data_IF_911165529312
#
_entry.id   IF_911165529312
#
_cell.length_a   1.000
_cell.length_b   1.000
_cell.length_c   1.000
_cell.angle_alpha   90.00
_cell.angle_beta   90.00
_cell.angle_gamma   90.00
#
_symmetry.space_group_name_H-M   'P 1'
#
loop_
_entity.id
_entity.type
_entity.pdbx_description
1 polymer ?
#
# COMPACT_ATOMS: atom_id res chain seq x y z
N UNK A 1 -2.31 21.15 1.86
CA UNK A 1 -2.01 19.60 1.34
C UNK A 1 -2.53 19.60 -0.52
N UNK A 2 -1.92 18.79 -0.80
CA UNK A 2 -2.78 18.88 -2.36
C UNK A 2 -3.30 17.64 -2.77
N UNK A 3 -4.74 17.92 -2.97
CA UNK A 3 -5.93 17.26 -3.36
C UNK A 3 -5.78 15.76 -4.10
N UNK A 4 -4.75 16.46 -5.45
CA UNK A 4 -4.36 15.27 -6.05
C UNK A 4 -3.47 13.91 -5.43
N UNK A 5 -2.61 14.54 -4.39
CA UNK A 5 -1.68 13.17 -3.59
C UNK A 5 -2.72 12.94 -2.68
N UNK A 6 -3.77 13.28 -1.90
CA UNK A 6 -5.03 12.62 -1.64
C UNK A 6 -5.65 11.63 -2.01
N UNK A 7 -6.08 11.94 -3.20
CA UNK A 7 -6.97 11.11 -4.29
C UNK A 7 -6.31 10.05 -4.49
N UNK A 8 -4.85 9.99 -4.45
CA UNK A 8 -3.57 9.05 -5.13
C UNK A 8 -3.73 7.83 -3.90
N UNK A 9 -3.62 8.72 -2.70
CA UNK A 9 -3.23 7.90 -1.61
C UNK A 9 -4.61 7.31 -1.22
N UNK A 10 -5.73 7.16 -1.50
CA UNK A 10 -7.24 7.28 -1.23
C UNK A 10 -7.59 6.25 -2.71
N UNK A 11 -6.97 6.24 -3.79
CA UNK A 11 -6.86 5.03 -4.65
C UNK A 11 -6.24 3.99 -4.53
N UNK A 12 -5.09 3.73 -3.57
CA UNK A 12 -4.58 3.09 -3.42
C UNK A 12 -5.43 2.41 -1.78
N UNK A 13 -5.70 2.78 -0.94
CA UNK A 13 -6.81 2.25 0.06
C UNK A 13 -8.07 1.53 -0.32
N UNK A 14 -8.46 2.26 -1.51
CA UNK A 14 -9.57 1.41 -1.87
C UNK A 14 -8.84 0.01 -2.82
N UNK A 15 -7.95 0.30 -3.64
CA UNK A 15 -7.29 -1.10 -3.90
C UNK A 15 -6.51 -2.36 -2.95
N UNK A 16 -6.29 -1.81 -1.57
CA UNK A 16 -5.80 -2.63 -0.34
C UNK A 16 -7.07 -3.53 -0.67
N UNK A 17 -8.41 -2.88 -0.10
CA UNK A 17 -9.98 -3.27 0.34
C UNK A 17 -10.23 -4.08 -1.02
N UNK A 18 -9.87 -3.69 -2.05
CA UNK A 18 -10.33 -4.72 -3.15
C UNK A 18 -9.60 -5.98 -3.22
N UNK A 19 -8.06 -5.90 -2.76
CA UNK A 19 -7.32 -7.28 -2.71
C UNK A 19 -7.49 -8.12 -1.57
N UNK A 20 -8.53 -7.64 -0.72
CA UNK A 20 -8.97 -8.29 0.65
C UNK A 20 -10.28 -8.77 0.03
N UNK A 21 -11.69 -8.61 -1.10
CA UNK A 21 -12.22 -8.60 -1.46
C UNK A 21 -12.18 -10.03 -2.34
N UNK A 22 -11.27 -10.21 -3.04
CA UNK A 22 -10.74 -10.77 -4.15
C UNK A 22 -10.22 -12.06 -3.41
N UNK A 23 -9.42 -12.18 -2.32
CA UNK A 23 -8.88 -13.16 -1.44
C UNK A 23 -10.22 -13.64 -0.52
N UNK A 24 -11.42 -13.09 -0.10
CA UNK A 24 -12.23 -13.77 0.29
C UNK A 24 -13.22 -14.65 -0.81
N UNK A 25 -13.06 -14.02 -2.35
CA UNK A 25 -13.74 -14.89 -3.10
C UNK A 25 -12.72 -15.96 -3.53
N UNK A 26 -11.89 -16.05 -3.28
CA UNK A 26 -10.92 -17.62 -3.46
C UNK A 26 -10.25 -16.94 -4.79
N UNK A 27 -9.87 -15.53 -5.21
CA UNK A 27 -9.14 -14.96 -6.56
C UNK A 27 -7.91 -14.29 -6.26
N UNK A 28 -7.04 -15.18 -6.02
CA UNK A 28 -5.53 -15.52 -5.21
C UNK A 28 -5.08 -14.40 -5.84
N UNK A 29 -4.60 -14.50 -7.26
CA UNK A 29 -4.05 -13.74 -8.17
C UNK A 29 -4.24 -12.01 -8.84
N UNK A 30 -5.88 -11.79 -8.37
CA UNK A 30 -6.26 -10.89 -8.42
C UNK A 30 -5.83 -9.71 -7.00
N UNK A 31 -6.20 -10.73 -6.16
CA UNK A 31 -5.95 -10.22 -4.65
C UNK A 31 -4.13 -9.80 -4.37
N UNK A 32 -3.14 -10.42 -4.90
CA UNK A 32 -2.23 -10.50 -5.14
C UNK A 32 -1.98 -8.59 -5.80
N UNK A 33 -2.72 -8.93 -7.28
CA UNK A 33 -2.32 -8.04 -8.44
C UNK A 33 -3.04 -6.53 -7.40
N UNK A 34 -3.80 -6.59 -6.97
CA UNK A 34 -4.55 -4.90 -6.29
C UNK A 34 -3.86 -4.59 -5.06
N UNK A 35 -2.86 -5.85 -4.19
CA UNK A 35 -2.30 -5.40 -3.31
C UNK A 35 -1.27 -4.81 -3.80
N UNK A 36 -0.24 -5.23 -4.75
CA UNK A 36 0.72 -4.80 -5.59
C UNK A 36 0.21 -3.13 -5.70
N UNK A 37 -0.73 -3.76 -6.73
CA UNK A 37 -0.87 -2.32 -7.05
C UNK A 37 -0.95 -1.50 -5.85
N UNK A 38 -2.32 -1.11 -4.31
CA UNK A 38 -1.99 -0.27 -3.63
C UNK A 38 -0.92 0.01 -3.19
N UNK A 39 0.27 -1.29 -2.78
CA UNK A 39 1.52 -0.44 -2.65
C UNK A 39 2.58 0.55 -3.61
N UNK A 40 2.48 0.41 -4.43
CA UNK A 40 2.91 1.29 -5.26
C UNK A 40 2.31 2.83 -5.52
N UNK A 41 1.63 2.83 -5.43
CA UNK A 41 0.31 3.84 -5.66
C UNK A 41 0.46 4.50 -4.07
N UNK A 42 0.41 4.13 -3.40
CA UNK A 42 0.49 4.60 -2.37
C UNK A 42 2.06 5.17 -1.52
N UNK A 43 2.67 3.77 -1.94
CA UNK A 43 4.19 4.92 -1.75
C UNK A 43 4.48 5.62 -2.12
N UNK A 44 4.18 6.03 -3.97
CA UNK A 44 4.13 6.82 -4.95
C UNK A 44 3.13 8.27 -4.18
N UNK A 45 2.34 7.75 -3.71
CA UNK A 45 1.78 9.37 -3.16
C UNK A 45 2.24 9.43 -1.69
N UNK A 46 3.01 9.24 -1.09
CA UNK A 46 3.35 9.57 -0.11
C UNK A 46 4.65 9.95 -0.60
N UNK A 47 5.61 9.76 -1.43
CA UNK A 47 7.02 10.43 -1.66
C UNK A 47 6.99 11.93 -2.20
N UNK A 48 5.74 12.64 -2.22
CA UNK A 48 5.28 14.03 -2.94
C UNK A 48 5.25 14.67 -1.72
N UNK A 49 5.11 14.22 -0.51
CA UNK A 49 4.85 14.56 0.93
C UNK A 49 6.59 14.63 1.82
N UNK A 50 7.37 13.82 1.10
CA UNK A 50 8.46 13.50 2.07
C UNK A 50 9.47 14.43 1.82
N UNK A 51 10.42 14.79 2.63
CA UNK A 51 12.05 15.02 2.56
C UNK A 51 12.99 14.18 1.24
N UNK A 52 13.95 14.65 0.63
CA UNK A 52 14.66 13.64 -0.37
C UNK A 52 15.27 12.48 0.69
N UNK A 53 15.67 12.39 1.77
CA UNK A 53 16.15 11.36 2.35
C UNK A 53 14.97 10.65 3.00
N UNK A 54 14.00 10.93 3.19
CA UNK A 54 12.42 10.28 3.74
C UNK A 54 11.96 9.43 2.28
N UNK A 55 12.42 9.97 1.35
CA UNK A 55 11.99 9.40 0.44
C UNK A 55 12.60 7.86 -0.29
N UNK A 56 14.08 8.10 0.24
CA UNK A 56 14.80 6.86 -0.37
C UNK A 56 14.25 5.75 1.07
N UNK A 57 13.62 6.03 2.00
CA UNK A 57 13.93 4.93 3.06
C UNK A 57 12.03 4.82 2.39
N UNK A 58 11.85 5.47 2.21
CA UNK A 58 9.73 4.83 1.05
C UNK A 58 10.47 3.61 0.01
N UNK A 59 11.51 4.33 -1.08
CA UNK A 59 12.05 3.64 -2.35
C UNK A 59 12.76 1.91 -1.54
N UNK A 60 13.50 2.51 -0.59
CA UNK A 60 13.35 0.88 -0.24
C UNK A 60 12.83 0.23 0.34
N UNK A 61 11.91 0.12 1.42
CA UNK A 61 10.57 -0.18 1.87
C UNK A 61 9.74 -0.78 0.71
N UNK A 62 10.14 -0.51 -0.33
CA UNK A 62 9.06 -0.73 -1.35
C UNK A 62 10.07 -1.85 -2.06
N UNK A 63 11.02 -1.90 -2.47
CA UNK A 63 12.04 -2.64 -2.50
C UNK A 63 11.85 -3.94 -2.12
N UNK A 64 12.20 -3.74 -0.87
CA UNK A 64 12.16 -4.94 -0.14
C UNK A 64 10.64 -5.57 0.62
N UNK A 65 9.65 -5.06 -0.19
CA UNK A 65 8.43 -5.46 -0.66
C UNK A 65 8.47 -6.24 -1.26
N UNK A 66 8.76 -5.79 -2.75
CA UNK A 66 9.22 -6.56 -3.93
C UNK A 66 9.79 -7.91 -3.72
N UNK A 67 11.15 -7.92 -3.17
CA UNK A 67 12.21 -9.20 -3.19
C UNK A 67 11.14 -10.29 -1.77
N UNK A 68 10.71 -9.54 -1.20
CA UNK A 68 10.15 -10.72 -0.13
C UNK A 68 8.51 -11.31 -1.02
N UNK A 69 8.61 -10.34 -1.77
CA UNK A 69 6.99 -10.71 -2.86
C UNK A 69 6.72 -12.08 -3.50
N UNK A 70 8.55 -12.25 -4.21
CA UNK A 70 8.56 -13.37 -4.88
C UNK A 70 8.97 -14.78 -3.95
N UNK A 71 9.22 -14.66 -2.93
CA UNK A 71 8.67 -15.49 -1.57
C UNK A 71 7.32 -16.25 -1.14
N UNK A 72 6.47 -15.28 -1.62
CA UNK A 72 4.87 -15.11 -0.74
C UNK A 72 4.57 -16.32 -1.43
N UNK A 73 4.20 -17.22 -0.87
CA UNK A 73 3.85 -18.23 -1.47
C UNK A 73 1.96 -18.01 -0.57
N UNK A 74 1.55 -17.46 0.16
CA UNK A 74 0.59 -17.55 0.37
C UNK A 74 -0.52 -15.86 0.57
N UNK A 75 -1.68 -15.46 -0.38
CA UNK A 75 -2.30 -14.75 -0.43
C UNK A 75 -2.49 -13.76 0.57
N UNK A 76 -2.55 -14.35 1.70
CA UNK A 76 -2.83 -13.59 2.96
C UNK A 76 -1.80 -12.74 3.37
N UNK A 77 -0.62 -13.51 3.62
CA UNK A 77 0.35 -12.78 3.85
C UNK A 77 1.01 -11.77 3.36
N UNK A 78 0.46 -11.62 2.08
CA UNK A 78 1.22 -10.66 0.73
C UNK A 78 0.21 -9.52 0.80
N UNK A 79 -1.16 -9.46 1.39
CA UNK A 79 -2.02 -8.51 1.51
C UNK A 79 -1.58 -8.03 3.43
N UNK A 80 -1.66 -9.40 4.40
CA UNK A 80 -1.32 -8.16 5.47
C UNK A 80 0.48 -7.02 5.42
N UNK A 81 1.27 -7.94 4.74
CA UNK A 81 2.30 -7.41 4.15
C UNK A 81 2.24 -5.75 3.73
N UNK A 82 1.60 -5.92 2.89
CA UNK A 82 0.48 -4.53 2.08
C UNK A 82 0.12 -3.25 3.04
N UNK A 83 -0.63 -4.03 3.78
CA UNK A 83 -1.77 -2.87 5.02
C UNK A 83 -0.45 -3.15 6.07
N UNK A 84 0.62 -3.28 6.19
CA UNK A 84 1.64 -3.14 7.11
C UNK A 84 2.41 -1.74 6.35
N UNK A 85 2.84 -2.06 5.38
CA UNK A 85 3.30 -0.81 4.71
C UNK A 85 2.94 0.58 4.78
N UNK A 86 1.71 -0.13 3.69
CA UNK A 86 0.97 1.86 4.02
C UNK A 86 0.53 1.79 5.37
N UNK A 87 0.32 1.02 6.71
CA UNK A 87 0.21 1.66 7.65
C UNK A 87 1.12 2.38 8.21
N UNK A 88 2.14 1.89 8.03
CA UNK A 88 3.59 2.54 8.56
C UNK A 88 3.07 4.49 7.65
N UNK A 89 2.81 4.50 6.99
CA UNK A 89 3.02 5.62 6.36
C UNK A 89 1.58 6.24 6.79
N UNK A 90 0.52 6.14 6.88
CA UNK A 90 -0.57 6.38 7.73
C UNK A 90 -0.67 7.45 8.31
N UNK A 91 0.38 8.03 8.85
CA UNK A 91 0.90 9.20 10.08
C UNK A 91 1.40 10.74 8.81
N UNK A 92 1.51 9.95 7.86
CA UNK A 92 2.18 10.89 7.10
C UNK A 92 1.36 11.21 5.75
N UNK A 93 0.24 10.11 5.66
CA UNK A 93 -1.17 10.92 4.94
C UNK A 93 -2.02 11.84 5.38
N UNK A 94 -3.17 12.24 4.45
CA UNK A 94 -4.08 13.09 4.68
C UNK A 94 -4.78 12.66 6.11
N UNK A 95 -5.36 13.63 6.91
CA UNK A 95 -6.20 13.48 7.86
C UNK A 95 -7.39 13.30 8.00
N UNK A 96 -7.34 13.57 6.66
CA UNK A 96 -8.92 12.89 5.96
C UNK A 96 -9.41 11.21 5.63
N UNK A 97 -8.34 10.46 5.63
CA UNK A 97 -8.37 9.05 5.33
C UNK A 97 -6.96 8.04 6.00
N UNK A 98 -7.15 8.42 7.44
CA UNK A 98 -6.95 7.11 8.24
C UNK A 98 -7.21 6.18 7.67
N UNK A 99 -6.34 4.99 7.61
CA UNK A 99 -7.02 3.34 6.78
C UNK A 99 -7.59 3.25 8.52
N UNK A 100 -8.56 2.63 8.23
CA UNK A 100 -9.42 1.50 9.26
C UNK A 100 -9.09 1.21 10.65
N UNK A 101 -8.29 1.35 11.20
CA UNK A 101 -7.45 0.67 12.54
C UNK A 101 -8.44 0.64 13.18
N UNK A 102 -9.59 -0.70 13.24
CA UNK A 102 -9.81 -1.70 14.33
C UNK A 102 -9.47 -2.84 13.92
#
# INVERSE_FOLDING_TARGET
>A
MNPEIAKIWNDSLVRLKKAEEYLTAGESELAKTKAQHAVITGTFAITFLLREDDIKTCLIALDDFFEWEKDCSRPEDYIAKARKLLGNYSNLSPPENKLPFE
#
